data_IF_552788323864
#
_entry.id   IF_552788323864
#
_cell.length_a   1.000
_cell.length_b   1.000
_cell.length_c   1.000
_cell.angle_alpha   90.00
_cell.angle_beta   90.00
_cell.angle_gamma   90.00
#
_symmetry.space_group_name_H-M   'P 1'
#
loop_
_entity.id
_entity.type
_entity.pdbx_description
1 polymer ?
#
# COMPACT_ATOMS: atom_id res chain seq x y z
N UNK A 1 -15.80 14.82 -3.30
CA UNK A 1 -14.17 15.54 -2.63
C UNK A 1 -13.63 15.91 -3.17
N UNK A 2 -12.99 17.32 -2.93
CA UNK A 2 -12.64 18.25 -3.69
C UNK A 2 -10.79 18.05 -3.76
N UNK A 3 -9.93 17.62 -4.13
CA UNK A 3 -9.11 16.82 -4.33
C UNK A 3 -8.01 18.42 -4.48
N UNK A 4 -6.87 18.32 -3.46
CA UNK A 4 -5.76 19.05 -3.61
C UNK A 4 -5.85 19.18 -4.64
N UNK A 5 -5.27 20.90 -4.95
CA UNK A 5 -4.76 21.16 -6.40
C UNK A 5 -3.34 21.29 -6.23
N UNK A 6 -2.79 20.39 -4.77
CA UNK A 6 -1.46 20.87 -4.95
C UNK A 6 -0.99 18.67 -4.16
N UNK A 7 0.05 18.36 -4.73
CA UNK A 7 0.34 17.14 -4.07
C UNK A 7 -0.67 15.35 -5.27
N UNK A 8 0.14 14.56 -4.44
CA UNK A 8 0.01 13.60 -5.62
C UNK A 8 -1.44 12.63 -5.39
N UNK A 9 -1.88 12.92 -4.47
CA UNK A 9 -3.13 12.25 -3.87
C UNK A 9 -4.40 12.94 -5.21
N UNK A 10 -3.94 14.04 -5.39
CA UNK A 10 -5.07 14.84 -6.92
C UNK A 10 -4.54 13.86 -8.31
N UNK A 11 -3.45 13.31 -8.20
CA UNK A 11 -3.50 12.36 -9.30
C UNK A 11 -3.31 11.34 -9.36
N UNK A 12 -3.91 10.85 -8.01
CA UNK A 12 -3.77 9.19 -7.97
C UNK A 12 -5.77 9.31 -8.25
N UNK A 13 -6.33 9.92 -7.37
CA UNK A 13 -7.76 10.22 -7.01
C UNK A 13 -8.33 11.00 -8.55
N UNK A 14 -7.97 11.66 -8.86
CA UNK A 14 -8.53 12.83 -10.22
C UNK A 14 -7.82 12.34 -11.28
N UNK A 15 -8.01 11.07 -11.53
CA UNK A 15 -7.11 10.72 -12.90
C UNK A 15 -7.93 10.92 -14.01
N UNK A 16 -7.54 11.80 -14.87
CA UNK A 16 -8.64 12.00 -16.06
C UNK A 16 -8.83 10.87 -16.79
N UNK A 17 -9.93 10.60 -17.73
CA UNK A 17 -9.65 9.53 -18.14
C UNK A 17 -10.39 10.37 -19.73
N UNK A 18 -10.00 10.44 -20.77
CA UNK A 18 -10.87 11.42 -21.88
C UNK A 18 -11.30 10.43 -22.79
N UNK A 19 -11.04 9.06 -22.91
CA UNK A 19 -11.27 8.08 -23.44
C UNK A 19 -12.97 7.02 -23.01
N UNK A 20 -13.39 7.52 -22.33
CA UNK A 20 -15.08 7.39 -21.57
C UNK A 20 -15.79 8.02 -22.33
N UNK A 21 -15.87 8.88 -23.17
CA UNK A 21 -16.70 9.56 -24.32
C UNK A 21 -16.68 9.08 -25.52
N UNK A 22 -15.06 7.83 -25.68
CA UNK A 22 -15.11 7.57 -27.07
C UNK A 22 -16.26 6.71 -27.60
N UNK A 23 -16.49 6.88 -28.71
CA UNK A 23 -17.28 5.89 -29.67
C UNK A 23 -16.95 4.46 -29.54
N UNK A 24 -15.86 4.04 -29.89
CA UNK A 24 -15.16 2.59 -29.62
C UNK A 24 -16.11 1.99 -28.87
N UNK A 25 -16.65 0.92 -28.66
CA UNK A 25 -17.23 0.35 -27.40
C UNK A 25 -15.88 -0.34 -26.60
N UNK A 26 -14.79 -0.66 -27.43
CA UNK A 26 -13.47 -1.12 -26.24
C UNK A 26 -12.55 -0.57 -25.99
N UNK A 27 -12.13 0.54 -26.47
CA UNK A 27 -11.84 2.02 -25.76
C UNK A 27 -12.96 2.32 -24.82
N UNK A 28 -14.01 2.41 -24.60
CA UNK A 28 -15.09 2.96 -23.79
C UNK A 28 -15.20 2.16 -22.71
N UNK A 29 -15.47 0.88 -23.02
CA UNK A 29 -14.84 -0.50 -22.04
C UNK A 29 -13.67 -0.27 -21.14
N UNK A 30 -12.86 -0.13 -21.58
CA UNK A 30 -11.81 0.17 -21.03
C UNK A 30 -11.06 0.99 -20.31
N UNK A 31 -11.72 2.38 -20.62
CA UNK A 31 -12.19 3.75 -20.03
C UNK A 31 -12.60 3.63 -18.39
N UNK A 32 -14.09 2.78 -18.82
CA UNK A 32 -15.46 2.63 -17.34
C UNK A 32 -14.51 1.84 -16.46
N UNK A 33 -13.37 0.54 -17.07
CA UNK A 33 -13.06 -0.31 -15.88
C UNK A 33 -11.74 0.52 -15.11
N UNK A 34 -11.08 1.39 -16.20
CA UNK A 34 -10.06 1.93 -15.22
C UNK A 34 -10.57 3.32 -14.31
N UNK A 35 -11.72 3.42 -14.81
CA UNK A 35 -12.70 4.67 -13.49
C UNK A 35 -13.19 4.22 -12.69
N UNK A 36 -13.48 2.24 -12.43
CA UNK A 36 -13.96 1.93 -11.34
C UNK A 36 -12.78 1.29 -10.90
N UNK A 37 -11.78 1.12 -11.04
CA UNK A 37 -10.42 0.48 -10.37
C UNK A 37 -9.72 1.90 -9.88
N UNK A 38 -9.60 3.31 -10.19
CA UNK A 38 -8.89 4.25 -10.08
C UNK A 38 -9.27 4.43 -8.40
N UNK A 39 -10.24 4.13 -7.56
CA UNK A 39 -11.13 4.86 -6.41
C UNK A 39 -9.81 3.86 -5.60
N UNK A 40 -10.21 2.70 -6.01
CA UNK A 40 -9.91 1.60 -5.21
C UNK A 40 -8.00 1.36 -4.78
N UNK A 41 -7.27 1.82 -6.57
CA UNK A 41 -5.87 2.06 -5.84
C UNK A 41 -5.63 3.11 -5.40
N UNK A 42 -6.20 4.39 -5.28
CA UNK A 42 -6.08 5.07 -4.54
C UNK A 42 -6.32 4.97 -3.25
N UNK A 43 -7.35 4.07 -2.93
CA UNK A 43 -7.39 3.88 -0.98
C UNK A 43 -6.37 2.84 -1.03
N UNK A 44 -5.96 2.01 -1.64
CA UNK A 44 -5.02 1.00 -1.50
C UNK A 44 -3.86 1.61 -1.27
N UNK A 45 -3.30 2.60 -1.95
CA UNK A 45 -2.23 3.38 -1.67
C UNK A 45 -1.68 4.16 -0.69
N UNK A 46 -3.19 4.79 0.17
CA UNK A 46 -3.29 5.28 1.51
C UNK A 46 -3.24 4.67 2.49
N UNK A 47 -3.65 3.37 2.37
CA UNK A 47 -3.24 2.50 3.43
C UNK A 47 -1.98 1.98 3.38
N UNK A 48 -1.36 2.24 2.84
CA UNK A 48 0.17 1.89 2.56
C UNK A 48 1.02 2.95 3.34
N UNK A 49 0.44 3.97 2.78
CA UNK A 49 1.51 5.48 3.10
C UNK A 49 0.81 5.07 5.05
N UNK A 50 -0.21 5.09 5.22
CA UNK A 50 -0.64 4.91 6.73
C UNK A 50 -0.14 4.27 7.49
N UNK A 51 0.43 2.92 6.86
CA UNK A 51 1.13 1.77 7.96
C UNK A 51 2.15 1.80 8.07
N UNK A 52 3.27 2.84 6.78
CA UNK A 52 4.54 3.11 6.58
C UNK A 52 4.52 4.00 7.58
N UNK A 53 3.81 5.06 7.39
CA UNK A 53 3.65 6.18 8.98
C UNK A 53 3.64 5.32 10.41
N UNK A 54 2.91 4.56 10.41
CA UNK A 54 2.47 3.93 12.23
C UNK A 54 3.90 3.04 12.07
N UNK A 55 3.71 2.54 11.62
CA UNK A 55 5.03 1.65 11.54
C UNK A 55 6.54 2.36 11.97
N UNK A 56 6.81 3.44 10.85
CA UNK A 56 7.82 3.48 11.06
C UNK A 56 8.11 4.65 12.75
N UNK A 57 6.83 5.06 12.98
CA UNK A 57 6.73 5.44 14.62
C UNK A 57 7.17 4.75 15.76
N UNK A 58 6.76 3.47 15.66
CA UNK A 58 7.16 2.43 16.32
C UNK A 58 8.44 1.83 16.45
N UNK A 59 8.92 2.18 15.00
CA UNK A 59 10.14 1.72 14.60
C UNK A 59 11.69 2.88 14.99
N UNK A 60 11.16 4.23 14.86
CA UNK A 60 12.04 4.77 15.11
C UNK A 60 13.16 5.05 16.47
N UNK A 61 12.56 4.61 17.28
CA UNK A 61 13.27 4.48 18.64
C UNK A 61 14.42 2.95 18.89
N UNK A 62 13.71 1.82 18.16
CA UNK A 62 14.21 1.06 17.79
C UNK A 62 14.95 0.33 16.24
N UNK A 63 16.30 1.43 16.52
CA UNK A 63 16.78 0.98 14.77
C UNK A 63 17.42 -0.59 14.66
N UNK A 64 18.00 -0.72 15.80
CA UNK A 64 18.59 -2.30 16.35
C UNK A 64 17.19 -3.36 16.06
N UNK A 65 16.22 -3.26 15.99
CA UNK A 65 15.09 -4.18 15.95
C UNK A 65 14.82 -3.99 14.62
N UNK A 66 14.76 -3.12 13.91
CA UNK A 66 14.20 -3.42 12.32
C UNK A 66 14.18 -1.90 11.55
N UNK A 67 14.25 -1.90 10.41
CA UNK A 67 14.34 -1.00 9.21
C UNK A 67 13.02 -1.25 7.97
N UNK A 68 12.04 -0.05 7.81
CA UNK A 68 11.76 -0.14 6.46
C UNK A 68 12.77 0.39 5.54
N UNK A 69 12.94 -0.63 4.56
CA UNK A 69 13.62 -0.46 3.53
C UNK A 69 13.06 0.45 2.39
N UNK A 70 12.06 -0.23 1.77
CA UNK A 70 11.76 -0.09 0.70
C UNK A 70 10.36 -0.15 0.00
N UNK A 71 9.02 0.74 -0.19
CA UNK A 71 7.82 0.49 -0.98
C UNK A 71 7.82 0.15 -2.39
N UNK A 72 7.33 -1.01 -2.49
CA UNK A 72 7.04 -1.51 -4.26
C UNK A 72 5.56 -1.43 -4.26
N UNK A 73 5.06 -0.79 -5.22
CA UNK A 73 3.56 -1.08 -5.28
C UNK A 73 2.42 -1.06 -4.24
N UNK A 74 2.42 -2.25 -3.60
CA UNK A 74 1.51 -2.36 -2.59
C UNK A 74 1.98 -3.48 -1.51
N UNK A 75 3.74 -3.08 -1.14
CA UNK A 75 4.31 -4.01 -0.36
C UNK A 75 5.43 -3.53 0.32
N UNK A 76 5.88 -3.98 1.20
CA UNK A 76 6.65 -3.23 2.11
C UNK A 76 7.56 -4.09 2.40
N UNK A 77 9.23 -3.43 2.36
CA UNK A 77 10.05 -4.18 2.70
C UNK A 77 10.82 -4.20 4.01
N UNK A 78 11.20 -4.81 4.69
CA UNK A 78 11.71 -4.85 5.89
C UNK A 78 13.09 -5.47 5.83
N UNK A 79 14.33 -4.61 6.85
CA UNK A 79 15.14 -5.56 7.50
C UNK A 79 14.49 -5.94 8.79
N UNK A 80 15.18 -7.09 9.37
CA UNK A 80 14.62 -7.04 10.68
C UNK A 80 15.60 -7.63 11.44
N UNK A 81 15.70 -7.74 12.55
CA UNK A 81 17.12 -8.59 13.30
C UNK A 81 16.20 -10.23 13.69
N UNK A 82 16.95 -10.80 13.75
CA UNK A 82 16.81 -12.04 13.70
C UNK A 82 15.74 -12.54 15.34
N UNK A 83 16.44 -12.06 16.24
CA UNK A 83 15.71 -11.73 17.60
C UNK A 83 14.83 -10.99 17.37
N UNK A 84 14.51 -10.02 17.18
CA UNK A 84 13.21 -9.26 17.04
C UNK A 84 12.31 -9.64 16.02
N UNK A 85 12.63 -10.54 15.48
CA UNK A 85 11.66 -11.02 14.38
C UNK A 85 9.70 -11.68 15.25
N UNK A 86 10.00 -12.20 16.07
CA UNK A 86 9.05 -12.97 16.73
C UNK A 86 7.91 -11.76 17.63
N UNK A 87 8.42 -10.78 17.37
CA UNK A 87 8.38 -9.64 17.90
C UNK A 87 7.73 -8.79 17.14
N UNK A 88 8.44 -8.57 15.77
CA UNK A 88 7.45 -7.50 15.01
C UNK A 88 7.03 -8.35 13.98
N UNK A 89 6.85 -8.82 13.15
CA UNK A 89 6.39 -10.24 12.63
C UNK A 89 4.45 -9.65 13.05
N UNK A 90 3.83 -10.03 14.45
CA UNK A 90 2.99 -9.96 14.28
C UNK A 90 2.25 -8.20 14.17
N UNK A 91 3.10 -7.45 15.02
CA UNK A 91 3.12 -6.31 15.37
C UNK A 91 3.05 -5.43 13.67
N UNK A 92 3.80 -5.67 12.81
CA UNK A 92 3.63 -5.39 11.81
C UNK A 92 1.81 -5.87 10.58
N UNK A 93 2.14 -7.15 11.32
CA UNK A 93 0.53 -7.81 10.17
C UNK A 93 -0.20 -6.44 11.10
N UNK A 94 -0.44 -6.98 11.93
CA UNK A 94 -1.66 -6.25 13.06
C UNK A 94 -1.57 -4.41 12.78
N UNK A 95 -0.95 -3.66 12.29
CA UNK A 95 -0.44 -2.30 12.04
C UNK A 95 -1.04 -2.54 10.50
N UNK A 96 -0.30 -2.98 9.76
CA UNK A 96 -1.19 -3.13 8.00
C UNK A 96 -2.65 -3.33 8.26
N UNK A 97 -3.15 -4.57 8.76
CA UNK A 97 -4.39 -5.06 9.15
C UNK A 97 -5.90 -3.78 9.30
N UNK A 98 -4.89 -3.50 10.50
CA UNK A 98 -5.66 -2.16 11.39
C UNK A 98 -6.12 -0.87 10.54
N UNK A 99 -4.87 -1.02 9.75
CA UNK A 99 -4.69 1.23 9.28
C UNK A 99 -5.83 1.92 9.20
N UNK A 100 -7.07 1.21 8.48
CA UNK A 100 -8.22 2.05 8.66
C UNK A 100 -9.59 0.84 8.72
N UNK A 101 -9.90 1.26 9.69
CA UNK A 101 -11.50 0.64 9.74
C UNK A 101 -12.06 0.57 8.23
N UNK A 102 -12.29 -1.25 7.41
CA UNK A 102 -13.23 -1.48 6.84
C UNK A 102 -14.25 -2.25 6.97
N UNK A 103 -15.21 -2.48 6.07
CA UNK A 103 -16.44 -3.32 6.05
C UNK A 103 -15.90 -4.66 5.97
N UNK A 104 -14.68 -5.18 4.82
CA UNK A 104 -14.52 -5.93 4.44
C UNK A 104 -12.97 -6.04 5.24
N UNK A 105 -12.70 -7.47 5.67
CA UNK A 105 -10.88 -7.70 6.40
C UNK A 105 -10.17 -7.32 4.69
N UNK A 106 -8.95 -6.29 5.46
CA UNK A 106 -7.43 -6.32 4.57
C UNK A 106 -7.23 -7.89 5.73
N UNK A 107 -6.79 -8.31 4.67
CA UNK A 107 -5.39 -9.40 4.74
C UNK A 107 -4.08 -9.01 4.46
N UNK A 108 -3.00 -9.04 5.11
CA UNK A 108 -1.63 -9.23 4.88
C UNK A 108 -1.20 -10.72 5.17
N UNK A 109 -0.43 -11.02 3.62
CA UNK A 109 0.83 -11.99 4.05
C UNK A 109 2.17 -11.02 3.79
N UNK A 110 3.03 -12.19 4.87
CA UNK A 110 4.23 -12.31 5.32
C UNK A 110 4.85 -12.84 4.94
N UNK A 111 5.94 -13.29 3.97
CA UNK A 111 7.17 -13.56 3.68
C UNK A 111 8.21 -13.37 4.04
N UNK A 112 9.40 -14.29 4.35
CA UNK A 112 10.68 -13.90 5.49
C UNK A 112 11.24 -14.85 4.37
N UNK A 113 12.92 -14.27 4.47
CA UNK A 113 13.77 -15.24 3.57
C UNK A 113 15.06 -14.06 4.28
N UNK A 114 16.19 -14.76 3.81
CA UNK A 114 17.79 -14.35 4.15
C UNK A 114 18.33 -12.78 3.11
N UNK A 115 17.35 -13.20 2.18
CA UNK A 115 17.48 -11.82 0.64
C UNK A 115 15.60 -11.58 0.26
N UNK A 116 15.59 -10.64 -0.75
CA UNK A 116 14.56 -10.17 -0.98
C UNK A 116 14.20 -11.55 -2.38
N UNK A 117 15.12 -11.78 -2.94
CA UNK A 117 14.32 -13.05 -3.70
C UNK A 117 14.09 -14.08 -2.89
N UNK A 118 14.34 -14.52 -1.87
CA UNK A 118 13.98 -15.71 -0.82
C UNK A 118 12.35 -15.41 -0.09
N UNK A 119 11.94 -14.42 -0.30
CA UNK A 119 10.31 -13.68 0.35
C UNK A 119 9.80 -14.25 -1.36
N UNK A 120 9.86 -14.11 -2.10
CA UNK A 120 8.87 -14.13 -3.37
C UNK A 120 8.94 -16.49 -3.92
N UNK A 121 9.33 -16.95 -3.19
CA UNK A 121 9.39 -18.50 -3.16
C UNK A 121 8.85 -19.33 -2.02
#
# INVERSE_FOLDING_TARGET
>A
IMPSLVGSEMCIRDRPIPEIMNKNFMVRSSAERLAINTPFQGSGADFIKMAMIEIHHRLVDHPDMGLLILQIHDELLFEIADSALPKLKPMIKSTMESVYPLTVPLIVDINIGKNWEECYN
#
